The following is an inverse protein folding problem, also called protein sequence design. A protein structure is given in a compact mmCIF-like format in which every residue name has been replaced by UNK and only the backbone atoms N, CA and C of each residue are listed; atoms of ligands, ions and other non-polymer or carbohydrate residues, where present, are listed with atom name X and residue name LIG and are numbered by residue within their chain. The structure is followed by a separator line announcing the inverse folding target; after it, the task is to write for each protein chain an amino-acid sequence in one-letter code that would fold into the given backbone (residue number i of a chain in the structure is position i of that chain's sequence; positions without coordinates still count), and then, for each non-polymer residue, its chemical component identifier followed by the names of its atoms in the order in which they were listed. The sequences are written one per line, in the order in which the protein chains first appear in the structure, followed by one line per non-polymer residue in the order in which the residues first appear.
data_IF_860917950946
#
_entry.id   IF_860917950946
#
_cell.length_a   1.000
_cell.length_b   1.000
_cell.length_c   1.000
_cell.angle_alpha   90.00
_cell.angle_beta   90.00
_cell.angle_gamma   90.00
#
_symmetry.space_group_name_H-M   'P 1'
#
loop_
_entity.id
_entity.type
_entity.pdbx_description
1 polymer ?
#
# COMPACT_ATOMS: atom_id res chain seq x y z
N UNK A 1 11.78 -9.23 -2.26
CA UNK A 1 11.47 -8.52 -0.68
C UNK A 1 11.62 -7.52 -0.25
N UNK A 2 11.23 -6.57 -0.68
CA UNK A 2 11.60 -5.23 0.40
C UNK A 2 11.69 -5.16 1.87
N UNK A 3 12.18 -4.61 2.52
CA UNK A 3 11.70 -4.57 4.12
C UNK A 3 12.36 -2.97 4.59
N UNK A 4 11.37 -2.50 4.80
CA UNK A 4 12.10 -1.09 5.61
C UNK A 4 12.70 -1.69 6.85
N UNK A 5 13.60 -0.69 6.82
CA UNK A 5 14.80 -0.91 8.31
C UNK A 5 13.89 -0.71 9.44
N UNK A 6 13.35 0.43 9.07
CA UNK A 6 12.64 1.36 10.92
C UNK A 6 13.56 0.92 12.02
N UNK A 7 12.46 0.54 12.89
CA UNK A 7 13.10 -0.13 14.15
C UNK A 7 13.95 -1.36 14.00
N UNK A 8 13.67 -2.25 13.17
CA UNK A 8 14.17 -3.17 13.17
C UNK A 8 15.45 -3.56 13.40
N UNK A 9 16.05 -4.68 14.73
CA UNK A 9 17.27 -5.03 14.78
C UNK A 9 18.14 -5.83 13.81
N UNK A 10 19.05 -5.77 13.59
CA UNK A 10 20.13 -6.55 12.82
C UNK A 10 19.54 -7.75 12.96
N UNK A 11 19.40 -8.82 14.14
CA UNK A 11 19.13 -9.66 14.61
C UNK A 11 17.39 -10.25 13.71
N UNK A 12 16.78 -9.18 13.72
CA UNK A 12 15.34 -9.32 12.80
C UNK A 12 15.47 -9.40 11.21
N UNK A 13 16.83 -8.24 10.98
CA UNK A 13 16.80 -8.35 10.05
C UNK A 13 17.27 -9.59 9.26
N UNK A 14 18.57 -10.21 9.39
CA UNK A 14 18.82 -11.25 9.67
C UNK A 14 18.01 -12.77 9.38
N UNK A 15 16.86 -12.39 10.56
CA UNK A 15 16.22 -13.66 10.17
C UNK A 15 15.25 -13.62 9.15
N UNK A 16 14.73 -12.34 8.54
CA UNK A 16 13.74 -12.66 7.49
C UNK A 16 14.52 -12.21 6.24
N UNK A 17 16.22 -11.37 5.76
CA UNK A 17 17.17 -12.07 4.89
C UNK A 17 16.93 -13.67 4.90
N UNK A 18 17.51 -14.08 5.94
CA UNK A 18 17.49 -16.07 6.08
C UNK A 18 16.13 -16.82 5.69
N UNK A 19 15.18 -16.39 5.93
CA UNK A 19 13.77 -16.79 5.28
C UNK A 19 13.68 -16.37 3.88
N UNK A 20 14.36 -15.34 3.39
CA UNK A 20 14.28 -14.80 2.19
C UNK A 20 14.68 -15.67 0.96
N UNK A 21 15.99 -15.63 1.16
CA UNK A 21 17.16 -16.61 0.58
C UNK A 21 16.88 -18.15 0.69
N UNK A 22 16.54 -18.71 1.86
CA UNK A 22 15.37 -20.31 2.00
C UNK A 22 14.63 -20.24 1.30
N UNK A 23 14.01 -18.85 0.64
CA UNK A 23 12.63 -19.54 -0.37
C UNK A 23 12.94 -19.40 -1.74
N UNK A 24 14.14 -18.79 -2.12
CA UNK A 24 14.73 -18.21 -3.29
C UNK A 24 14.53 -16.74 -4.25
N UNK A 25 13.80 -16.09 -2.37
CA UNK A 25 12.98 -14.81 -2.97
C UNK A 25 14.09 -13.48 -2.90
N UNK A 26 14.40 -12.86 -3.81
CA UNK A 26 15.62 -11.40 -3.36
C UNK A 26 15.25 -10.98 -2.44
N UNK A 27 16.20 -10.56 -1.74
CA UNK A 27 15.89 -9.51 0.29
C UNK A 27 16.63 -8.09 -0.22
N UNK A 28 15.75 -7.15 -0.41
CA UNK A 28 16.61 -5.45 -0.19
C UNK A 28 15.74 -5.22 0.82
N UNK A 29 17.10 -3.68 1.28
CA UNK A 29 16.43 -2.78 3.16
C UNK A 29 16.37 -1.67 2.33
N UNK A 30 15.03 -1.15 2.19
CA UNK A 30 15.27 0.00 1.97
C UNK A 30 15.10 0.83 3.45
N UNK A 31 15.87 1.91 3.85
CA UNK A 31 16.40 3.28 5.35
C UNK A 31 15.45 4.43 4.81
N UNK A 32 14.89 4.26 3.14
CA UNK A 32 14.19 5.54 3.84
C UNK A 32 12.84 5.51 2.50
N UNK A 33 12.68 6.78 2.41
CA UNK A 33 11.29 6.73 1.42
C UNK A 33 11.33 6.36 0.08
N UNK A 34 12.67 7.17 -0.37
CA UNK A 34 12.85 6.93 -2.17
C UNK A 34 13.37 5.79 -2.15
N UNK A 35 13.91 5.06 -1.25
CA UNK A 35 14.67 4.04 -1.25
C UNK A 35 13.38 2.60 -1.97
N UNK A 36 12.33 3.00 -0.81
CA UNK A 36 11.33 2.09 -1.30
C UNK A 36 10.71 2.26 -3.03
N UNK A 37 10.39 3.41 -3.01
CA UNK A 37 9.98 4.14 -4.42
C UNK A 37 10.96 3.51 -5.51
N UNK A 38 12.37 3.68 -5.30
CA UNK A 38 13.44 3.30 -6.18
C UNK A 38 13.10 1.90 -6.09
N UNK A 39 12.99 0.86 -5.34
CA UNK A 39 12.85 -0.16 -5.73
C UNK A 39 11.41 -0.91 -5.92
N UNK A 40 10.60 0.09 -6.42
CA UNK A 40 9.03 -0.12 -6.84
C UNK A 40 9.84 -0.06 -8.47
N UNK A 41 10.15 1.07 -8.49
CA UNK A 41 10.38 1.56 -10.18
C UNK A 41 11.67 0.63 -10.67
N UNK A 42 12.39 0.30 -10.29
CA UNK A 42 13.76 0.50 -10.60
C UNK A 42 13.98 -1.10 -10.21
N UNK A 43 13.56 -2.13 -9.61
CA UNK A 43 13.45 -3.29 -9.11
C UNK A 43 14.38 -3.40 -7.90
N UNK A 44 15.43 -2.38 -7.46
CA UNK A 44 16.86 -2.43 -6.88
C UNK A 44 16.36 -1.04 -6.24
N UNK A 45 17.30 -0.47 -4.99
CA UNK A 45 17.54 1.16 -4.14
C UNK A 45 18.33 1.54 -5.07
N UNK A 46 19.24 0.77 -6.04
CA UNK A 46 20.50 1.39 -6.65
C UNK A 46 19.82 2.04 -8.19
N UNK A 47 19.41 3.38 -8.28
CA UNK A 47 18.82 3.86 -9.33
C UNK A 47 19.63 3.31 -10.32
N UNK A 48 20.99 3.29 -10.65
CA UNK A 48 21.96 3.23 -11.76
C UNK A 48 21.71 2.41 -12.55
N UNK A 49 20.80 0.86 -11.67
CA UNK A 49 20.17 -0.22 -12.35
C UNK A 49 18.75 -0.49 -12.63
N UNK A 50 18.21 -0.22 -13.69
CA UNK A 50 16.75 -0.73 -14.21
C UNK A 50 16.83 -2.00 -14.22
N UNK A 51 16.03 -2.89 -13.08
CA UNK A 51 16.02 -4.34 -13.88
C UNK A 51 14.70 -4.64 -14.24
N UNK A 52 13.37 -3.41 -13.82
CA UNK A 52 11.80 -3.60 -14.44
C UNK A 52 11.66 -3.29 -16.05
N UNK A 53 12.75 -2.94 -16.70
CA UNK A 53 12.65 -3.00 -17.97
C UNK A 53 13.04 -4.22 -18.58
N UNK A 54 13.30 -5.24 -17.34
CA UNK A 54 13.58 -7.00 -18.40
C UNK A 54 12.85 -7.24 -17.56
N UNK A 55 12.24 -7.12 -16.36
CA UNK A 55 11.43 -7.75 -15.38
C UNK A 55 10.30 -7.16 -14.57
N UNK A 56 9.17 -6.38 -15.31
CA UNK A 56 7.84 -6.11 -14.54
C UNK A 56 7.17 -6.33 -13.63
N UNK A 57 6.61 -5.90 -12.97
CA UNK A 57 5.97 -5.88 -11.79
C UNK A 57 4.82 -6.95 -12.57
N UNK A 58 4.35 -8.40 -11.72
CA UNK A 58 3.01 -8.50 -12.48
C UNK A 58 2.45 -9.07 -11.19
N UNK A 59 2.76 -8.98 -10.11
CA UNK A 59 1.47 -8.70 -9.15
C UNK A 59 2.81 -7.84 -8.11
N UNK A 60 1.39 -6.95 -7.45
CA UNK A 60 1.98 -6.04 -6.45
C UNK A 60 1.06 -6.23 -5.27
N UNK A 61 1.64 -6.74 -4.31
CA UNK A 61 0.76 -6.46 -3.09
C UNK A 61 1.55 -5.57 -2.26
N UNK A 62 0.73 -4.90 -1.24
CA UNK A 62 1.06 -3.59 -0.04
C UNK A 62 0.29 -4.33 0.85
N UNK A 63 1.39 -4.60 2.21
CA UNK A 63 0.58 -5.34 3.25
C UNK A 63 1.15 -4.15 4.55
N UNK A 64 0.40 -2.92 5.16
CA UNK A 64 1.14 -2.55 6.09
C UNK A 64 0.12 -1.32 6.56
N UNK A 65 0.29 0.07 7.18
CA UNK A 65 -0.82 0.96 7.59
C UNK A 65 -0.91 1.72 6.45
N UNK A 66 -2.25 1.59 6.44
CA UNK A 66 -2.42 2.81 4.86
C UNK A 66 -3.53 3.94 5.50
N UNK A 67 -3.17 4.75 4.44
CA UNK A 67 -4.91 5.67 4.27
C UNK A 67 -5.48 5.68 2.88
N UNK A 68 -6.64 5.98 2.42
CA UNK A 68 -7.00 6.79 1.13
C UNK A 68 -5.87 7.41 0.39
N UNK A 69 -4.79 8.18 1.29
CA UNK A 69 -4.52 8.91 0.48
C UNK A 69 -2.97 8.58 -0.11
N UNK A 70 -2.70 7.22 0.64
CA UNK A 70 -1.34 6.79 1.16
C UNK A 70 -1.00 5.72 1.40
N UNK A 71 0.76 5.23 1.51
CA UNK A 71 1.04 4.43 1.97
C UNK A 71 1.76 4.74 3.10
N UNK A 72 1.76 4.09 4.31
CA UNK A 72 1.82 4.84 5.98
C UNK A 72 3.56 3.76 6.18
N UNK A 73 4.70 4.64 6.39
CA UNK A 73 5.89 3.69 6.49
C UNK A 73 6.05 3.78 7.87
N UNK A 74 6.02 4.79 8.46
CA UNK A 74 6.26 5.01 10.13
C UNK A 74 6.02 5.94 10.93
N UNK A 75 5.47 5.80 12.31
CA UNK A 75 5.30 7.14 13.19
C UNK A 75 5.71 8.02 13.45
N UNK A 76 5.48 9.50 13.33
CA UNK A 76 6.55 10.88 13.56
C UNK A 76 6.48 10.63 14.73
N UNK A 77 5.16 10.72 15.35
CA UNK A 77 4.78 11.23 16.70
C UNK A 77 3.42 12.19 16.61
N UNK A 78 2.49 12.48 17.31
CA UNK A 78 1.33 13.08 17.67
C UNK A 78 0.45 13.38 16.31
N UNK A 79 0.23 12.00 15.39
CA UNK A 79 -0.42 11.70 14.67
C UNK A 79 -0.03 11.67 13.17
N UNK A 80 1.51 12.49 13.48
CA UNK A 80 1.77 12.18 11.93
C UNK A 80 2.47 10.93 11.26
N UNK A 81 2.71 10.62 10.02
CA UNK A 81 3.15 9.62 9.76
C UNK A 81 4.25 9.86 8.33
N UNK A 82 5.64 9.24 8.41
CA UNK A 82 6.02 9.49 7.16
C UNK A 82 5.26 8.25 6.35
N UNK A 83 4.87 8.96 4.73
CA UNK A 83 3.81 8.04 3.81
C UNK A 83 4.18 8.30 2.25
N UNK A 84 3.77 7.76 1.61
CA UNK A 84 4.32 7.85 0.14
C UNK A 84 2.86 7.60 -0.48
N UNK A 85 2.92 7.64 -1.93
CA UNK A 85 1.67 7.74 -2.88
C UNK A 85 1.93 6.98 -4.26
N UNK A 86 0.96 6.33 -4.21
CA UNK A 86 0.84 5.58 -6.13
C UNK A 86 1.24 6.69 -7.11
N UNK A 87 1.66 8.42 -6.69
CA UNK A 87 1.89 9.04 -8.25
C UNK A 87 3.16 8.75 -8.32
N UNK A 88 3.99 8.23 -8.11
CA UNK A 88 5.60 8.38 -7.42
C UNK A 88 6.03 7.35 -8.59
N UNK A 89 5.04 6.16 -8.65
CA UNK A 89 5.37 4.75 -9.04
C UNK A 89 5.01 5.70 -10.65
N UNK A 90 6.27 4.20 -11.48
CA UNK A 90 6.72 4.55 -12.86
C UNK A 90 5.68 3.18 -13.81
N UNK A 91 4.98 3.69 -14.62
CA UNK A 91 3.99 2.48 -14.95
C UNK A 91 4.91 1.75 -15.67
N UNK A 92 5.69 2.23 -16.46
CA UNK A 92 6.18 1.16 -16.74
C UNK A 92 6.94 0.02 -16.09
N UNK A 93 7.35 0.08 -14.27
CA UNK A 93 7.87 -0.69 -14.10
C UNK A 93 6.74 -1.84 -13.22
N UNK A 94 5.53 -1.73 -14.08
CA UNK A 94 4.67 -2.72 -13.96
C UNK A 94 3.87 -3.29 -15.27
N UNK A 95 4.32 -4.48 -15.19
CA UNK A 95 3.61 -5.36 -16.56
C UNK A 95 2.03 -4.64 -16.85
N UNK A 96 2.03 -4.55 -18.03
CA UNK A 96 0.79 -3.72 -18.79
C UNK A 96 -1.04 -4.84 -17.60
N UNK A 97 -0.74 -5.87 -17.35
CA UNK A 97 -2.19 -6.94 -16.94
C UNK A 97 -1.56 -7.14 -15.30
N UNK A 98 -0.61 -6.17 -15.05
CA UNK A 98 -0.48 -6.56 -13.17
C UNK A 98 -1.53 -6.68 -12.30
N UNK A 99 -1.66 -7.33 -11.24
CA UNK A 99 -2.40 -7.34 -10.32
C UNK A 99 -2.10 -6.27 -9.22
N UNK A 100 -2.72 -6.10 -8.34
CA UNK A 100 -2.52 -5.07 -7.34
C UNK A 100 -3.38 -5.12 -6.10
N UNK A 101 -2.64 -5.60 -5.02
CA UNK A 101 -3.50 -5.90 -4.24
C UNK A 101 -3.26 -4.77 -2.79
N UNK A 102 -4.36 -4.29 -2.17
CA UNK A 102 -3.88 -3.43 -1.27
C UNK A 102 -4.72 -3.97 0.42
N UNK A 103 -3.88 -4.31 1.22
CA UNK A 103 -4.34 -4.58 2.44
C UNK A 103 -3.99 -3.61 3.40
N UNK A 104 -3.87 -2.09 3.20
CA UNK A 104 -3.54 -1.19 4.06
C UNK A 104 -5.23 -0.51 4.26
N UNK A 105 -5.14 0.26 5.52
CA UNK A 105 -6.67 1.21 5.67
C UNK A 105 -6.91 1.74 4.93
N UNK A 106 -8.28 1.23 4.26
CA UNK A 106 -9.49 2.26 3.43
C UNK A 106 -8.65 2.48 2.26
N UNK A 107 -7.77 2.01 2.04
CA UNK A 107 -6.94 1.83 0.80
C UNK A 107 -7.85 1.58 -0.82
N UNK A 108 -9.11 0.67 -0.25
CA UNK A 108 -9.82 0.68 -1.11
C UNK A 108 -11.52 1.57 -1.09
N UNK A 109 -11.51 2.87 -0.77
CA UNK A 109 -11.97 3.39 -0.37
C UNK A 109 -11.47 4.53 -2.22
N UNK A 110 -12.21 4.70 -3.03
CA UNK A 110 -11.96 5.77 -4.01
C UNK A 110 -12.55 7.14 -3.73
N UNK A 111 -12.24 7.81 -4.42
CA UNK A 111 -12.60 9.77 -4.79
C UNK A 111 -13.89 9.72 -4.53
N UNK A 112 -14.58 8.92 -5.25
CA UNK A 112 -16.40 8.89 -5.45
C UNK A 112 -17.00 8.67 -4.16
N UNK A 113 -16.07 7.22 -3.37
CA UNK A 113 -17.00 7.23 -2.24
C UNK A 113 -16.89 7.50 -1.02
N UNK A 114 -15.66 8.20 -0.75
CA UNK A 114 -14.91 8.96 0.04
C UNK A 114 -15.72 10.22 0.37
N UNK A 115 -15.87 10.53 -0.81
CA UNK A 115 -16.87 12.35 -1.27
C UNK A 115 -18.32 11.88 -0.83
N UNK A 116 -18.62 10.38 -1.12
CA UNK A 116 -19.85 9.91 -0.55
C UNK A 116 -20.58 10.16 0.67
N UNK A 117 -18.82 9.20 1.97
CA UNK A 117 -18.71 9.72 2.96
C UNK A 117 -18.96 11.17 3.55
N UNK A 118 -17.84 12.03 3.32
CA UNK A 118 -17.30 13.16 3.52
C UNK A 118 -17.45 14.16 2.66
N UNK A 119 -18.81 15.10 1.98
CA UNK A 119 -18.95 15.67 0.97
C UNK A 119 -17.88 16.96 1.00
N UNK A 120 -17.41 16.96 2.16
CA UNK A 120 -16.09 17.85 2.09
C UNK A 120 -15.24 18.24 1.31
N UNK A 121 -14.87 16.61 1.34
CA UNK A 121 -13.66 15.68 0.99
C UNK A 121 -13.62 15.30 -0.61
N UNK A 122 -13.11 16.06 -1.81
CA UNK A 122 -12.87 15.78 -2.95
C UNK A 122 -11.04 15.77 -3.50
N UNK A 123 -10.68 14.49 -3.65
CA UNK A 123 -9.12 13.92 -3.83
C UNK A 123 -9.46 13.09 -4.94
N UNK A 124 -8.44 12.82 -5.30
CA UNK A 124 -7.85 11.35 -5.87
C UNK A 124 -7.28 10.64 -4.86
N UNK A 125 -8.05 9.34 -4.82
CA UNK A 125 -7.40 8.45 -3.42
C UNK A 125 -6.31 7.75 -4.13
N UNK A 126 -5.70 7.18 -3.50
CA UNK A 126 -4.34 6.05 -3.75
C UNK A 126 -5.00 4.68 -4.54
N UNK A 127 -5.94 4.18 -4.42
CA UNK A 127 -6.48 3.27 -5.33
C UNK A 127 -6.73 3.82 -6.91
N UNK A 128 -7.31 4.96 -6.81
CA UNK A 128 -7.79 5.74 -8.22
C UNK A 128 -6.63 6.11 -9.14
N UNK A 129 -5.21 6.72 -8.34
CA UNK A 129 -4.26 6.63 -8.79
C UNK A 129 -3.26 5.13 -9.21
N UNK A 130 -3.26 4.32 -8.77
CA UNK A 130 -3.39 2.63 -9.24
C UNK A 130 -3.69 2.35 -10.27
N UNK A 131 -4.71 2.94 -10.53
CA UNK A 131 -5.33 2.24 -12.06
C UNK A 131 -4.61 2.85 -13.24
N UNK A 132 -3.46 3.84 -12.91
CA UNK A 132 -3.20 4.23 -14.26
C UNK A 132 -1.72 3.14 -14.45
N UNK A 133 -0.86 1.89 -13.51
CA UNK A 133 -0.53 1.73 -13.89
C UNK A 133 -0.88 0.21 -14.45
N UNK A 134 -1.85 -0.24 -14.38
CA UNK A 134 -2.17 -1.76 -15.12
C UNK A 134 -3.22 -1.80 -16.23
N UNK A 135 -3.83 -2.68 -16.58
CA UNK A 135 -5.13 -2.55 -17.29
C UNK A 135 -5.67 -4.05 -16.11
N UNK A 136 -4.65 -4.84 -15.30
CA UNK A 136 -5.46 -5.91 -14.30
C UNK A 136 -5.91 -5.49 -13.26
N UNK A 137 -6.10 -6.40 -12.35
CA UNK A 137 -7.14 -6.02 -11.53
C UNK A 137 -6.26 -5.37 -10.10
N UNK A 138 -7.23 -4.49 -9.56
CA UNK A 138 -6.60 -4.03 -8.39
C UNK A 138 -7.84 -3.78 -7.43
N UNK A 139 -6.85 -4.33 -6.27
CA UNK A 139 -8.26 -5.19 -5.26
C UNK A 139 -7.63 -3.89 -3.80
N UNK A 140 -8.65 -3.37 -3.47
CA UNK A 140 -8.28 -3.01 -2.04
C UNK A 140 -9.45 -2.50 -0.87
N UNK A 141 -9.30 -2.16 0.27
CA UNK A 141 -10.35 -2.32 1.39
C UNK A 141 -10.52 -0.97 2.14
N UNK A 142 -11.63 -0.83 2.06
CA UNK A 142 -12.07 0.52 2.48
C UNK A 142 -12.64 1.11 3.79
N UNK A 143 -11.45 0.04 4.67
CA UNK A 143 -12.02 -0.14 5.74
C UNK A 143 -10.91 -0.07 6.72
N UNK A 144 -11.12 -0.05 8.35
CA UNK A 144 -9.72 -0.53 8.93
C UNK A 144 -9.67 -1.68 9.04
N UNK A 145 -8.43 -2.05 8.91
CA UNK A 145 -7.78 -3.52 8.81
C UNK A 145 -7.25 -3.69 10.33
N UNK A 146 -6.82 -5.29 10.85
CA UNK A 146 -6.44 -5.85 11.81
C UNK A 146 -5.99 -7.47 11.33
N UNK A 147 -4.71 -7.07 11.60
CA UNK A 147 -3.55 -7.77 11.13
C UNK A 147 -3.45 -8.71 12.48
N UNK A 148 -3.80 -10.50 11.96
CA UNK A 148 -3.11 -11.36 12.92
C UNK A 148 -4.39 -11.58 13.95
N UNK A 149 -5.10 -11.86 13.24
CA UNK A 149 -6.37 -13.17 14.16
C UNK A 149 -5.78 -14.05 14.00
N UNK A 150 -5.59 -14.39 12.49
CA UNK A 150 -4.50 -15.81 12.36
C UNK A 150 -3.40 -15.49 11.37
N UNK A 151 -2.41 -16.25 10.88
CA UNK A 151 -1.42 -15.69 10.38
C UNK A 151 -1.49 -15.79 9.27
N UNK A 152 -0.96 -14.53 8.70
CA UNK A 152 -1.48 -13.80 7.12
C UNK A 152 -2.83 -13.41 6.31
N UNK A 153 -3.49 -13.49 7.53
CA UNK A 153 -5.22 -13.09 7.74
C UNK A 153 -5.42 -11.78 7.90
N UNK A 154 -6.17 -10.63 7.30
CA UNK A 154 -6.83 -9.66 7.82
C UNK A 154 -7.89 -9.65 8.54
N UNK A 155 -8.67 -9.14 9.12
CA UNK A 155 -10.02 -8.44 9.28
C UNK A 155 -11.04 -7.37 9.05
N UNK A 156 -12.00 -6.94 8.50
CA UNK A 156 -12.12 -5.96 8.10
C UNK A 156 -13.07 -5.13 9.56
N UNK A 157 -13.00 -3.95 9.67
CA UNK A 157 -14.01 -3.51 10.38
C UNK A 157 -14.41 -1.75 9.83
N UNK A 158 -15.36 -1.50 10.82
CA UNK A 158 -15.91 -0.16 10.56
C UNK A 158 -14.40 1.53 10.38
N UNK A 159 -14.94 2.12 9.33
CA UNK A 159 -14.22 2.59 9.29
C UNK A 159 -13.91 3.71 10.24
N UNK A 160 -12.52 3.58 10.72
CA UNK A 160 -12.04 4.93 11.54
C UNK A 160 -10.79 5.82 11.40
N UNK A 161 -10.57 6.87 10.51
CA UNK A 161 -9.65 7.36 10.05
C UNK A 161 -9.31 8.79 11.68
N UNK A 162 -8.30 8.41 11.98
CA UNK A 162 -7.12 8.61 13.37
C UNK A 162 -6.76 10.06 13.50
N UNK A 163 -7.68 11.24 13.30
CA UNK A 163 -6.93 12.47 13.49
C UNK A 163 -7.66 12.39 15.21
N UNK A 164 -6.78 12.38 15.61
CA UNK A 164 -6.89 12.68 17.15
C UNK A 164 -7.77 13.09 18.08
N UNK A 165 -8.69 14.38 17.39
CA UNK A 165 -9.39 15.08 17.61
C UNK A 165 -10.72 14.32 16.71
N UNK A 166 -11.03 13.74 16.18
CA UNK A 166 -12.05 12.97 15.59
C UNK A 166 -12.71 11.96 16.74
N UNK A 167 -12.68 12.10 17.67
CA UNK A 167 -13.12 10.82 18.76
C UNK A 167 -14.50 11.49 19.03
N UNK A 168 -15.19 12.13 18.78
CA UNK A 168 -16.68 12.75 18.93
C UNK A 168 -17.38 12.94 17.38
N UNK A 169 -16.83 12.22 16.44
CA UNK A 169 -18.60 11.96 15.01
C UNK A 169 -18.41 10.39 15.39
N UNK A 170 -19.52 10.00 15.00
CA UNK A 170 -19.94 8.56 14.49
C UNK A 170 -19.38 8.26 13.21
N UNK A 171 -18.59 7.00 14.09
CA UNK A 171 -18.23 6.69 12.60
C UNK A 171 -18.94 6.18 11.80
N UNK A 172 -18.45 6.38 10.34
CA UNK A 172 -19.41 5.71 9.26
C UNK A 172 -18.67 4.27 9.30
N UNK A 173 -20.62 3.39 8.35
CA UNK A 173 -20.22 2.03 8.79
C UNK A 173 -20.15 1.80 7.05
N UNK A 174 -19.47 1.26 6.60
CA UNK A 174 -19.21 0.43 5.55
C UNK A 174 -19.96 -0.45 5.34
N UNK A 175 -21.22 -0.81 4.23
CA UNK A 175 -21.56 -1.54 4.06
C UNK A 175 -20.76 -2.89 3.83
N UNK A 176 -21.15 -4.23 4.10
CA UNK A 176 -19.93 -5.23 4.32
C UNK A 176 -20.04 -5.36 1.99
N UNK A 177 -21.07 -5.56 1.77
CA UNK A 177 -20.34 -5.74 0.44
C UNK A 177 -19.72 -4.63 -0.23
N UNK A 178 -19.48 -3.03 0.37
CA UNK A 178 -18.29 -2.42 -0.05
C UNK A 178 -17.42 -1.95 0.91
N UNK A 179 -17.08 -3.20 1.68
CA UNK A 179 -15.71 -3.54 2.22
C UNK A 179 -14.27 -3.94 1.67
N UNK A 180 -14.43 -4.62 0.36
CA UNK A 180 -13.75 -5.46 -0.27
C UNK A 180 -14.07 -4.31 -1.84
N UNK A 181 -13.45 -3.85 -2.22
CA UNK A 181 -13.39 -2.74 -3.75
C UNK A 181 -12.20 -3.68 -4.84
N UNK A 182 -12.79 -3.70 -6.13
CA UNK A 182 -12.28 -4.57 -6.84
C UNK A 182 -12.48 -3.93 -8.41
N UNK A 183 -11.48 -3.12 -8.48
CA UNK A 183 -11.41 -1.63 -9.44
C UNK A 183 -10.78 -2.88 -11.29
N UNK A 184 -10.58 -2.59 -12.62
CA UNK A 184 -9.93 -2.50 -13.32
C UNK A 184 -8.86 -1.70 -13.50
N UNK A 185 -7.92 -1.62 -14.18
CA UNK A 185 -6.54 -1.07 -14.10
C UNK A 185 -7.00 -0.01 -15.69
N UNK A 186 -6.48 1.31 -15.61
CA UNK A 186 -6.80 2.15 -16.97
C UNK A 186 -6.09 2.28 -17.76
N UNK A 187 -4.18 1.61 -17.49
CA UNK A 187 -3.68 2.04 -18.40
C UNK A 187 -3.97 1.42 -20.21
N UNK A 188 -3.56 2.46 -20.69
CA UNK A 188 -3.67 2.14 -22.03
C UNK A 188 -2.60 1.17 -22.87
#
# INVERSE_FOLDING_TARGET
MLVYKGHYTEKELSYYKGMAEKNGISFELASNEEDIISYINYGTADVSRSDRDSDPITDFEYVGHGHPTGFYIEPLGNGDYKSFNSERFDARAFDVNANIYLYGCGQGLTGSALHDIYPDITISTLIDNMQRLTRGTIVGYSVTLEWGKNLGSFIPYNLGYRNTNDRLRRRPTIPENKRKVTLKGTRQ
#
